data_IF_939346705860
#
_entry.id   IF_939346705860
#
_cell.length_a   1.000
_cell.length_b   1.000
_cell.length_c   1.000
_cell.angle_alpha   90.00
_cell.angle_beta   90.00
_cell.angle_gamma   90.00
#
_symmetry.space_group_name_H-M   'P 1'
#
loop_
_entity.id
_entity.type
_entity.pdbx_description
1 polymer ?
#
# COMPACT_ATOMS: atom_id res chain seq x y z
N UNK A 1 16.37 2.02 7.10
CA UNK A 1 15.46 2.00 7.71
C UNK A 1 15.46 2.54 9.07
N UNK A 2 15.86 2.86 10.03
CA UNK A 2 15.48 2.89 11.39
C UNK A 2 14.80 4.16 12.18
N UNK A 3 13.78 5.03 11.10
CA UNK A 3 12.60 5.76 12.01
C UNK A 3 11.57 6.04 10.96
N UNK A 4 10.99 5.60 10.01
CA UNK A 4 10.01 5.85 9.23
C UNK A 4 8.80 4.62 9.57
N UNK A 5 7.65 4.94 10.10
CA UNK A 5 6.26 4.01 10.75
C UNK A 5 6.31 2.51 9.63
N UNK A 6 7.10 2.88 8.35
CA UNK A 6 5.96 2.24 6.43
C UNK A 6 7.78 2.47 5.80
N UNK A 7 7.19 1.40 5.04
CA UNK A 7 8.39 1.26 3.70
C UNK A 7 8.04 2.57 2.91
N UNK A 8 9.11 2.71 1.68
CA UNK A 8 9.19 3.42 0.79
C UNK A 8 7.85 3.18 -0.52
N UNK A 9 7.38 4.48 -0.34
CA UNK A 9 6.01 4.14 -1.73
C UNK A 9 6.79 4.41 -3.26
N UNK A 10 7.82 4.47 -3.31
CA UNK A 10 8.60 4.73 -4.70
C UNK A 10 8.16 3.52 -5.39
N UNK A 11 7.87 3.93 -6.54
CA UNK A 11 7.69 2.04 -7.82
C UNK A 11 6.73 1.68 -7.03
N UNK A 12 5.77 2.03 -6.64
CA UNK A 12 4.85 1.46 -5.43
C UNK A 12 3.75 0.50 -6.72
N UNK A 13 2.78 1.48 -7.48
CA UNK A 13 2.44 0.68 -9.13
C UNK A 13 3.22 -0.61 -9.25
N UNK A 14 2.76 -2.03 -9.54
CA UNK A 14 2.85 -3.05 -10.25
C UNK A 14 4.31 -3.47 -9.02
N UNK A 15 3.95 -2.99 -7.80
CA UNK A 15 5.39 -3.71 -6.65
C UNK A 15 4.35 -5.06 -6.33
N UNK A 16 4.86 -6.31 -5.93
CA UNK A 16 4.00 -6.96 -4.93
C UNK A 16 4.13 -6.51 -3.24
N UNK A 17 3.29 -6.73 -2.63
CA UNK A 17 3.55 -6.59 -1.17
C UNK A 17 4.62 -7.14 -0.79
N UNK A 18 5.01 -6.95 0.31
CA UNK A 18 6.24 -6.94 1.11
C UNK A 18 7.52 -7.43 0.51
N UNK A 19 7.60 -6.25 -0.56
CA UNK A 19 8.58 -5.97 -1.47
C UNK A 19 9.68 -5.61 -1.70
N UNK A 20 9.95 -4.72 -0.57
CA UNK A 20 10.85 -4.06 -0.12
C UNK A 20 11.74 -4.38 0.97
N UNK A 21 13.09 -4.13 0.28
CA UNK A 21 14.39 -4.82 1.11
C UNK A 21 14.68 -3.86 2.22
N UNK A 22 15.22 -4.31 3.55
CA UNK A 22 15.59 -3.61 4.65
C UNK A 22 14.19 -2.93 5.25
N UNK A 23 12.49 -3.60 4.56
CA UNK A 23 12.00 -3.17 5.77
C UNK A 23 11.19 -4.63 6.00
N UNK A 24 11.15 -4.65 7.88
CA UNK A 24 10.68 -5.82 8.19
C UNK A 24 9.09 -5.82 8.23
N UNK A 25 8.49 -6.74 6.92
CA UNK A 25 7.47 -7.09 6.88
C UNK A 25 7.10 -8.18 7.90
N UNK A 26 5.59 -8.35 8.13
CA UNK A 26 5.00 -9.80 8.33
C UNK A 26 5.03 -10.49 7.56
N UNK A 27 5.22 -11.97 8.49
CA UNK A 27 4.92 -13.09 7.14
C UNK A 27 4.47 -13.42 6.41
N UNK A 28 2.82 -13.09 6.67
CA UNK A 28 1.71 -13.23 5.82
C UNK A 28 1.79 -11.89 4.88
N UNK A 29 2.37 -10.96 4.89
CA UNK A 29 2.58 -9.95 3.68
C UNK A 29 3.64 -10.35 2.38
N UNK A 30 5.02 -11.35 3.04
CA UNK A 30 5.39 -11.87 2.36
C UNK A 30 5.05 -12.95 1.38
N UNK A 31 4.52 -13.77 2.84
CA UNK A 31 3.27 -14.88 1.36
C UNK A 31 2.61 -14.60 0.82
N UNK A 32 1.88 -13.28 0.55
CA UNK A 32 0.69 -12.68 -0.13
C UNK A 32 0.98 -12.31 -1.56
N UNK A 33 0.48 -12.70 -2.72
CA UNK A 33 0.76 -12.25 -4.35
C UNK A 33 -0.22 -11.36 -4.45
N UNK A 34 -0.68 -10.53 -3.82
CA UNK A 34 -1.25 -9.12 -4.18
C UNK A 34 -0.32 -8.42 -4.70
N UNK A 35 -0.52 -7.58 -5.83
CA UNK A 35 0.13 -6.12 -6.71
C UNK A 35 -0.67 -5.32 -6.43
N UNK A 36 0.50 -3.96 -6.43
CA UNK A 36 -0.11 -2.75 -6.14
C UNK A 36 -0.46 -2.39 -7.41
N UNK A 37 -1.80 -2.03 -7.58
CA UNK A 37 -2.11 -1.09 -8.94
C UNK A 37 -3.55 -0.13 -8.01
N UNK A 38 -4.20 0.49 -9.17
CA UNK A 38 -5.34 1.23 -8.66
C UNK A 38 -6.70 0.78 -7.48
N UNK A 39 -6.48 -0.33 -8.49
CA UNK A 39 -8.10 -1.19 -7.80
C UNK A 39 -7.21 -1.62 -6.40
N UNK A 40 -6.19 -2.27 -5.96
CA UNK A 40 -5.72 -2.69 -5.15
C UNK A 40 -5.59 -1.77 -3.66
N UNK A 41 -5.45 -0.63 -4.25
CA UNK A 41 -4.77 1.16 -3.86
C UNK A 41 -6.42 1.11 -3.22
N UNK A 42 -7.29 1.42 -4.36
CA UNK A 42 -8.62 1.76 -3.96
C UNK A 42 -9.25 0.97 -3.08
N UNK A 43 -9.55 -0.51 -3.28
CA UNK A 43 -9.58 -1.07 -1.96
C UNK A 43 -8.91 -1.23 -0.47
N UNK A 44 -7.82 -0.68 -0.50
CA UNK A 44 -7.24 -0.82 0.83
C UNK A 44 -7.85 0.33 1.48
N UNK A 45 -7.92 1.24 0.40
CA UNK A 45 -8.49 2.42 1.30
C UNK A 45 -10.25 2.23 1.24
N UNK A 46 -10.78 1.55 1.06
CA UNK A 46 -12.33 1.55 1.25
C UNK A 46 -12.63 0.13 1.96
N UNK A 47 -11.80 -0.85 2.37
CA UNK A 47 -12.27 -2.44 3.00
C UNK A 47 -11.31 -1.63 4.79
N UNK A 48 -9.88 -1.31 4.14
CA UNK A 48 -8.83 -1.35 5.22
C UNK A 48 -7.60 -2.64 5.07
N UNK A 49 -6.47 -1.66 5.80
CA UNK A 49 -5.55 -3.05 5.68
C UNK A 49 -5.75 -4.30 6.53
N UNK A 50 -6.84 -3.91 7.76
CA UNK A 50 -7.25 -5.36 8.38
C UNK A 50 -7.75 -6.24 6.95
N UNK A 51 -8.44 -6.43 6.22
CA UNK A 51 -9.71 -6.80 5.23
C UNK A 51 -8.24 -7.05 4.28
N UNK A 52 -7.65 -6.28 3.34
CA UNK A 52 -7.22 -6.45 2.07
C UNK A 52 -5.40 -6.93 2.58
N UNK A 53 -5.25 -6.30 3.71
CA UNK A 53 -3.59 -6.78 3.65
C UNK A 53 -3.53 -7.73 5.30
N UNK A 54 -4.37 -8.61 5.56
CA UNK A 54 -3.83 -9.23 7.07
C UNK A 54 -2.83 -9.33 7.62
N UNK A 55 -2.48 -8.98 8.82
CA UNK A 55 -1.06 -9.52 9.37
C UNK A 55 -0.56 -7.84 8.90
N UNK A 56 -0.64 -6.94 8.53
CA UNK A 56 -0.31 -5.50 8.05
C UNK A 56 0.08 -5.08 9.16
N UNK A 57 1.32 -4.29 10.07
CA UNK A 57 1.12 -3.49 10.61
C UNK A 57 1.40 -2.10 10.42
N UNK A 58 0.26 -1.77 9.47
CA UNK A 58 -0.47 -0.51 9.17
C UNK A 58 -1.49 -0.17 9.49
N UNK A 59 -1.54 1.03 9.98
CA UNK A 59 -3.00 1.53 11.07
C UNK A 59 -4.23 1.19 9.95
N UNK A 60 -5.04 0.93 10.39
CA UNK A 60 -6.79 0.75 9.87
C UNK A 60 -7.37 1.96 9.70
N UNK A 61 -6.90 2.13 8.57
CA UNK A 61 -7.30 4.13 7.45
C UNK A 61 -8.17 3.60 6.49
N UNK A 62 -9.41 4.39 6.36
CA UNK A 62 -10.94 3.80 5.61
C UNK A 62 -11.17 5.18 4.94
N UNK A 63 -11.21 5.32 3.64
CA UNK A 63 -11.60 6.84 3.31
C UNK A 63 -13.08 5.97 2.44
N UNK A 64 -13.65 6.87 2.80
CA UNK A 64 -15.40 6.48 2.45
C UNK A 64 -15.77 7.37 1.08
N UNK A 65 -15.11 8.28 0.57
CA UNK A 65 -15.44 9.46 -0.59
C UNK A 65 -14.43 8.58 -1.38
N UNK A 66 -15.80 8.47 -2.73
CA UNK A 66 -14.65 7.51 -3.89
C UNK A 66 -13.70 8.41 -4.50
N UNK A 67 -14.20 9.64 -4.73
CA UNK A 67 -13.15 10.84 -5.05
C UNK A 67 -12.16 10.73 -4.30
N UNK A 68 -12.33 11.18 -3.15
CA UNK A 68 -11.03 11.20 -2.51
C UNK A 68 -10.28 9.86 -2.60
N UNK A 69 -10.72 8.79 -2.79
CA UNK A 69 -9.37 7.49 -3.15
C UNK A 69 -8.74 7.65 -4.58
N UNK A 70 -9.99 8.01 -5.25
CA UNK A 70 -9.26 8.67 -6.81
C UNK A 70 -7.87 9.66 -6.63
N UNK A 71 -8.28 10.23 -6.06
CA UNK A 71 -7.46 11.76 -6.32
C UNK A 71 -6.60 11.65 -5.24
N UNK A 72 -6.41 10.36 -4.10
CA UNK A 72 -5.58 9.88 -3.44
C UNK A 72 -4.35 8.96 -4.63
N UNK A 73 -5.20 8.19 -5.19
CA UNK A 73 -4.51 7.00 -6.34
C UNK A 73 -3.42 8.14 -7.46
N UNK A 74 -4.48 9.23 -8.25
CA UNK A 74 -4.02 10.16 -9.05
C UNK A 74 -2.88 10.42 -8.27
N UNK A 75 -2.43 10.74 -7.22
CA UNK A 75 -1.54 11.25 -6.49
C UNK A 75 -0.47 10.46 -6.75
N UNK A 76 -0.73 9.41 -5.70
CA UNK A 76 0.25 8.20 -5.53
C UNK A 76 1.08 8.29 -6.79
N UNK A 77 0.47 7.51 -8.39
CA UNK A 77 0.74 7.55 -9.16
C UNK A 77 1.94 8.72 -9.60
N UNK A 78 1.75 9.51 -9.43
CA UNK A 78 2.51 10.88 -9.79
C UNK A 78 3.66 11.00 -9.33
N UNK A 79 3.79 10.75 -7.63
CA UNK A 79 4.31 11.22 -6.74
C UNK A 79 5.46 10.11 -6.20
N UNK A 80 4.92 8.64 -6.79
CA UNK A 80 5.92 7.67 -6.53
C UNK A 80 6.61 6.93 -8.13
N UNK A 81 6.34 7.85 -9.16
CA UNK A 81 6.89 6.89 -10.29
C UNK A 81 8.30 7.34 -10.62
N UNK A 82 8.80 6.03 -10.93
CA UNK A 82 10.38 6.12 -10.80
C UNK A 82 10.92 7.32 -12.46
N UNK A 83 11.62 8.07 -12.11
CA UNK A 83 12.39 8.67 -13.12
C UNK A 83 13.20 8.73 -13.98
#
# INVERSE_FOLDING_TARGET
SKRRAGPTLYGVFGRKVGAVEDYPYSQELLEMELVWNEDTIDLLFKEGPDVVTPGSKMPVQRIKGEQDRADLISYLKRATEPQ
#
